data_IF_291451344851
#
_entry.id   IF_291451344851
#
_cell.length_a   1.000
_cell.length_b   1.000
_cell.length_c   1.000
_cell.angle_alpha   90.00
_cell.angle_beta   90.00
_cell.angle_gamma   90.00
#
_symmetry.space_group_name_H-M   'P 1'
#
loop_
_entity.id
_entity.type
_entity.pdbx_description
1 polymer ?
#
# COMPACT_ATOMS: atom_id res chain seq x y z
N UNK A 1 -5.92 -25.88 15.13
CA UNK A 1 -6.43 -25.46 16.91
C UNK A 1 -6.30 -23.84 16.42
N UNK A 2 -7.53 -23.03 16.64
CA UNK A 2 -8.17 -22.10 16.82
C UNK A 2 -7.45 -21.13 17.83
N UNK A 3 -5.99 -20.35 17.26
CA UNK A 3 -5.57 -19.17 17.85
C UNK A 3 -6.30 -18.25 18.46
N UNK A 4 -6.42 -18.05 19.59
CA UNK A 4 -7.53 -17.12 20.05
C UNK A 4 -6.90 -15.03 19.92
N UNK A 5 -7.91 -14.86 18.95
CA UNK A 5 -7.56 -13.48 18.65
C UNK A 5 -8.39 -12.92 20.23
N UNK A 6 -7.30 -12.32 20.90
CA UNK A 6 -7.45 -11.60 22.26
C UNK A 6 -8.05 -9.89 22.12
N UNK A 7 -9.76 -10.34 22.36
CA UNK A 7 -10.18 -8.27 22.49
C UNK A 7 -10.00 -8.48 23.70
N UNK A 8 -9.38 -7.24 23.66
CA UNK A 8 -9.00 -6.26 25.20
C UNK A 8 -10.17 -5.29 24.93
N UNK A 9 -10.68 -4.89 26.06
CA UNK A 9 -11.78 -3.89 26.27
C UNK A 9 -10.82 -3.10 27.25
N UNK A 10 -10.70 -1.52 27.05
CA UNK A 10 -9.57 -0.64 27.37
C UNK A 10 -10.93 0.08 28.31
N UNK A 11 -10.95 -0.23 29.96
CA UNK A 11 -11.79 0.35 30.69
C UNK A 11 -11.17 1.95 31.16
N UNK A 12 -11.66 2.78 30.85
CA UNK A 12 -11.51 4.18 31.47
C UNK A 12 -12.87 4.43 32.09
N UNK A 13 -13.46 5.20 33.22
CA UNK A 13 -14.42 5.21 34.18
C UNK A 13 -15.48 6.17 33.52
N UNK A 14 -15.47 6.30 32.47
CA UNK A 14 -16.39 7.32 32.09
C UNK A 14 -16.98 7.66 30.58
N UNK A 15 -16.18 6.21 29.67
CA UNK A 15 -16.81 6.16 28.39
C UNK A 15 -16.56 5.14 27.88
N UNK A 16 -17.52 4.46 26.47
CA UNK A 16 -17.81 3.50 26.31
C UNK A 16 -16.41 2.76 25.70
N UNK A 17 -16.34 1.10 25.78
CA UNK A 17 -15.61 0.04 25.29
C UNK A 17 -14.78 0.81 23.57
N UNK A 18 -13.95 0.68 24.16
CA UNK A 18 -12.89 0.64 23.13
C UNK A 18 -12.43 -0.52 23.05
N UNK A 19 -12.83 -1.29 21.70
CA UNK A 19 -12.45 -3.07 21.72
C UNK A 19 -11.00 -2.51 20.74
N UNK A 20 -9.80 -3.14 21.22
CA UNK A 20 -8.73 -3.48 20.90
C UNK A 20 -8.91 -4.79 20.46
N UNK A 21 -8.66 -5.51 19.23
CA UNK A 21 -8.58 -6.87 18.63
C UNK A 21 -6.46 -6.87 18.46
N UNK A 22 -5.94 -7.68 19.12
CA UNK A 22 -4.81 -8.56 19.03
C UNK A 22 -4.52 -9.45 18.59
N UNK A 23 -3.64 -9.64 16.97
CA UNK A 23 -3.46 -10.95 16.62
C UNK A 23 -1.34 -10.86 16.48
N UNK A 24 -1.13 -11.85 17.54
CA UNK A 24 0.41 -12.28 18.07
C UNK A 24 0.71 -13.29 17.69
N UNK A 25 -0.59 -14.06 17.39
CA UNK A 25 -0.17 -15.68 17.57
C UNK A 25 -0.43 -16.57 15.95
N UNK A 26 -0.97 -15.13 15.16
CA UNK A 26 -1.19 -15.57 13.81
C UNK A 26 -2.00 -16.49 13.72
N UNK A 27 -3.33 -15.96 13.50
CA UNK A 27 -4.55 -16.55 13.15
C UNK A 27 -5.28 -16.53 11.74
N UNK A 28 -5.99 -17.23 11.86
CA UNK A 28 -6.32 -17.49 10.10
C UNK A 28 -8.13 -17.11 10.66
N UNK A 29 -8.65 -16.16 9.54
CA UNK A 29 -9.68 -15.87 9.87
C UNK A 29 -10.21 -16.53 7.77
N UNK A 30 -11.23 -17.85 8.10
CA UNK A 30 -11.77 -18.45 7.24
C UNK A 30 -12.99 -18.70 7.45
N UNK A 31 -14.05 -17.41 7.78
CA UNK A 31 -15.12 -17.51 7.83
C UNK A 31 -15.38 -15.48 7.88
N UNK A 32 -16.39 -15.26 7.78
CA UNK A 32 -16.80 -13.65 8.06
C UNK A 32 -16.23 -13.15 9.04
N UNK A 33 -15.78 -11.83 9.26
CA UNK A 33 -16.07 -11.26 10.95
C UNK A 33 -16.08 -9.68 10.61
N UNK A 34 -16.77 -9.16 11.92
CA UNK A 34 -16.90 -7.98 11.86
C UNK A 34 -16.29 -7.53 13.43
N UNK A 35 -15.35 -6.61 13.52
CA UNK A 35 -14.72 -6.15 14.11
C UNK A 35 -14.97 -4.52 14.31
N UNK A 36 -15.01 -4.07 15.52
CA UNK A 36 -15.37 -2.51 15.78
C UNK A 36 -14.26 -2.00 16.56
N UNK A 37 -13.53 -0.73 16.15
CA UNK A 37 -12.25 -0.88 16.40
C UNK A 37 -10.90 -0.70 15.63
N UNK A 38 -9.53 -0.67 16.47
CA UNK A 38 -8.69 -1.18 16.38
C UNK A 38 -8.31 -2.81 16.09
N UNK A 39 -7.64 -3.41 14.61
CA UNK A 39 -7.10 -4.82 14.55
C UNK A 39 -5.43 -4.45 14.82
N UNK A 40 -5.04 -5.20 15.70
CA UNK A 40 -3.12 -4.53 15.64
C UNK A 40 -3.09 -6.42 15.03
N UNK A 41 -1.84 -6.25 14.15
CA UNK A 41 -1.45 -7.73 13.86
C UNK A 41 0.18 -7.31 13.77
N UNK A 42 1.04 -8.16 14.94
CA UNK A 42 2.23 -8.04 15.48
C UNK A 42 2.81 -7.15 16.36
N UNK A 43 1.79 -6.76 17.06
CA UNK A 43 2.12 -6.05 18.59
C UNK A 43 0.84 -6.24 19.62
N UNK A 44 1.22 -5.97 21.04
CA UNK A 44 0.64 -6.56 22.10
C UNK A 44 -0.13 -5.10 22.51
N UNK A 45 -0.07 -3.88 22.07
CA UNK A 45 -1.09 -2.71 22.10
C UNK A 45 -0.64 -1.65 21.04
N UNK A 46 -1.17 -0.50 20.66
CA UNK A 46 -1.24 0.34 20.33
C UNK A 46 -0.15 0.98 20.29
N UNK A 47 1.04 1.09 21.36
CA UNK A 47 2.31 1.05 21.97
C UNK A 47 3.38 0.10 22.60
N UNK A 48 2.87 -1.25 22.23
CA UNK A 48 3.12 -1.86 22.73
C UNK A 48 4.97 -2.81 21.66
N UNK A 49 5.37 -3.39 22.72
CA UNK A 49 6.52 -4.47 21.98
C UNK A 49 5.92 -4.89 20.93
N UNK A 50 6.86 -5.02 19.92
CA UNK A 50 6.49 -5.36 17.94
C UNK A 50 6.63 -7.21 18.58
N UNK A 51 5.90 -7.78 18.30
CA UNK A 51 5.29 -9.95 18.80
C UNK A 51 5.08 -10.39 17.08
N UNK A 52 6.42 -10.33 16.38
CA UNK A 52 6.14 -11.18 15.08
C UNK A 52 5.04 -12.36 15.07
N UNK A 53 4.08 -12.01 14.41
CA UNK A 53 3.20 -12.86 13.83
C UNK A 53 2.18 -12.94 12.52
N UNK A 54 1.74 -14.08 11.34
CA UNK A 54 0.79 -13.50 10.24
C UNK A 54 -0.81 -13.94 10.66
N UNK A 55 -1.07 -12.65 10.35
CA UNK A 55 -2.65 -12.73 10.15
C UNK A 55 -3.53 -13.07 8.43
N UNK A 56 -4.15 -14.42 8.04
CA UNK A 56 -4.57 -14.62 7.09
C UNK A 56 -6.28 -14.69 6.88
N UNK A 57 -6.26 -13.79 5.79
CA UNK A 57 -7.87 -13.81 5.60
C UNK A 57 -8.27 -14.65 4.06
N UNK A 58 -9.02 -16.01 4.30
CA UNK A 58 -8.97 -17.24 3.35
C UNK A 58 -10.07 -17.52 3.29
N UNK A 59 -10.38 -18.78 2.02
CA UNK A 59 -11.15 -19.08 1.95
C UNK A 59 -12.56 -17.84 1.70
N UNK A 60 -12.83 -17.14 0.81
CA UNK A 60 -13.75 -16.56 0.89
C UNK A 60 -14.20 -15.63 2.16
N UNK A 61 -13.59 -15.46 3.17
CA UNK A 61 -13.75 -14.88 4.45
C UNK A 61 -13.93 -13.45 4.05
N UNK A 62 -14.60 -12.46 4.25
CA UNK A 62 -14.75 -11.27 4.56
C UNK A 62 -14.54 -10.89 5.82
N UNK A 63 -13.35 -9.94 6.19
CA UNK A 63 -13.02 -9.25 7.74
C UNK A 63 -13.23 -7.67 7.68
N UNK A 64 -13.96 -7.10 8.11
CA UNK A 64 -14.60 -6.08 8.16
C UNK A 64 -14.04 -5.38 9.62
N UNK A 65 -13.20 -3.98 9.61
CA UNK A 65 -12.69 -3.35 10.72
C UNK A 65 -12.92 -2.07 10.40
N UNK A 66 -14.52 -1.79 11.39
CA UNK A 66 -15.31 -0.68 11.64
C UNK A 66 -14.91 0.04 12.81
N UNK A 67 -15.86 1.67 12.59
CA UNK A 67 -15.49 2.43 13.89
C UNK A 67 -16.76 1.57 15.08
N UNK A 68 -16.34 1.58 15.89
CA UNK A 68 -17.35 1.71 17.13
C UNK A 68 -18.48 2.87 17.49
N UNK A 69 -19.27 2.32 17.43
CA UNK A 69 -20.44 3.38 17.28
C UNK A 69 -20.35 3.31 18.72
N UNK A 70 -20.28 3.44 19.61
CA UNK A 70 -20.09 3.39 20.82
C UNK A 70 -19.17 4.22 21.22
N UNK A 71 -18.22 4.67 20.52
CA UNK A 71 -16.73 4.92 20.93
C UNK A 71 -16.05 6.25 19.88
N UNK A 72 -16.97 7.57 20.12
CA UNK A 72 -16.07 8.38 19.39
C UNK A 72 -14.85 9.10 19.59
N UNK A 73 -13.84 8.31 20.01
CA UNK A 73 -12.99 8.54 20.15
C UNK A 73 -11.93 8.31 19.11
N UNK A 74 -10.85 9.04 19.02
CA UNK A 74 -10.08 9.06 17.46
C UNK A 74 -9.22 8.10 17.51
N UNK A 75 -9.01 7.36 19.22
CA UNK A 75 -7.67 7.10 19.45
C UNK A 75 -7.66 4.93 19.75
N UNK A 76 -9.23 5.42 19.68
CA UNK A 76 -9.64 3.65 20.08
C UNK A 76 -10.73 3.46 18.94
N UNK A 77 -11.45 4.19 18.84
CA UNK A 77 -13.30 3.81 18.44
C UNK A 77 -13.13 4.19 17.06
N UNK A 78 -12.06 4.07 16.22
CA UNK A 78 -11.42 4.10 14.88
C UNK A 78 -11.51 2.81 14.32
N UNK A 79 -12.41 2.81 12.77
CA UNK A 79 -11.64 1.39 12.33
C UNK A 79 -10.35 1.22 11.48
N UNK A 80 -9.53 0.96 12.24
CA UNK A 80 -7.92 0.98 12.01
C UNK A 80 -7.73 -0.09 11.79
N UNK A 81 -6.43 -0.56 10.91
CA UNK A 81 -5.60 -2.20 10.98
C UNK A 81 -4.55 -1.01 11.12
N UNK A 82 -3.62 -1.94 11.19
CA UNK A 82 -1.81 -1.65 11.99
C UNK A 82 -1.04 -2.72 12.07
N UNK A 83 -0.49 -3.16 10.76
CA UNK A 83 0.27 -4.37 10.80
C UNK A 83 2.31 -3.77 11.40
N UNK A 84 2.73 -4.20 12.16
CA UNK A 84 3.89 -4.26 12.76
C UNK A 84 4.39 -5.24 13.17
N UNK A 85 5.59 -5.22 12.37
CA UNK A 85 6.77 -6.48 12.38
C UNK A 85 6.01 -7.39 12.19
N UNK A 86 5.09 -7.64 10.75
CA UNK A 86 4.40 -9.11 10.96
C UNK A 86 3.68 -9.39 9.49
N UNK A 87 3.41 -10.24 9.27
CA UNK A 87 2.03 -9.98 8.03
C UNK A 87 1.02 -10.47 8.13
N UNK A 88 0.38 -9.50 7.01
CA UNK A 88 -1.55 -9.96 6.69
C UNK A 88 -1.53 -10.04 5.20
N UNK A 89 -1.96 -11.21 4.98
CA UNK A 89 -2.41 -11.79 3.63
C UNK A 89 -4.06 -11.93 3.94
N UNK A 90 -4.30 -11.41 2.59
CA UNK A 90 -5.82 -11.66 2.46
C UNK A 90 -5.46 -12.17 0.92
N UNK A 91 -6.01 -13.72 1.02
CA UNK A 91 -5.78 -14.72 0.28
C UNK A 91 -7.26 -15.28 -0.92
N UNK A 92 -6.88 -15.56 -1.94
CA UNK A 92 -8.82 -16.68 -2.27
C UNK A 92 -9.81 -15.66 -2.84
N UNK A 93 -10.35 -16.41 -4.31
CA UNK A 93 -11.42 -15.48 -4.48
C UNK A 93 -12.53 -15.26 -3.74
N UNK A 94 -12.83 -13.99 -3.25
CA UNK A 94 -14.04 -13.47 -2.29
C UNK A 94 -13.00 -13.48 -1.20
N UNK A 95 -12.21 -13.60 -0.75
CA UNK A 95 -11.82 -13.18 0.33
C UNK A 95 -11.44 -11.63 0.20
N UNK A 96 -11.84 -10.84 1.70
CA UNK A 96 -11.76 -9.81 1.51
C UNK A 96 -11.48 -8.50 3.37
N UNK A 97 -10.93 -7.69 2.92
CA UNK A 97 -10.58 -6.87 4.20
C UNK A 97 -11.00 -5.58 3.62
N UNK A 98 -12.53 -5.09 4.55
CA UNK A 98 -12.66 -3.98 4.38
C UNK A 98 -12.41 -2.93 5.83
N UNK A 99 -11.16 -2.02 5.75
CA UNK A 99 -10.87 -1.36 7.00
C UNK A 99 -12.25 0.70 6.37
N UNK A 100 -12.83 0.34 7.85
CA UNK A 100 -13.24 1.68 7.33
C UNK A 100 -12.74 3.18 7.17
N UNK A 101 -11.53 3.28 8.04
CA UNK A 101 -10.62 4.49 8.42
C UNK A 101 -8.84 3.70 7.71
N UNK A 102 -7.99 3.56 8.66
CA UNK A 102 -6.42 4.04 7.54
C UNK A 102 -5.95 2.32 8.09
N UNK A 103 -5.26 1.56 6.95
CA UNK A 103 -4.31 0.58 6.66
C UNK A 103 -2.92 1.26 7.01
N UNK A 104 -2.01 0.83 8.28
CA UNK A 104 -0.40 1.28 8.16
C UNK A 104 -0.18 -0.03 8.20
N UNK A 105 0.99 -0.39 7.13
CA UNK A 105 1.94 -1.28 7.10
C UNK A 105 3.38 -0.84 7.96
N UNK A 106 4.42 -1.29 8.64
CA UNK A 106 5.04 -0.76 9.66
C UNK A 106 6.03 -2.37 9.76
N UNK A 107 7.29 -2.11 9.16
CA UNK A 107 7.97 -2.95 9.14
C UNK A 107 7.51 -4.27 8.58
N UNK A 108 6.66 -4.28 7.52
CA UNK A 108 5.93 -5.56 7.64
C UNK A 108 5.41 -5.64 6.16
N UNK A 109 4.72 -7.04 6.07
CA UNK A 109 4.32 -7.32 4.59
C UNK A 109 2.42 -7.17 4.65
N UNK A 110 2.17 -6.38 3.68
CA UNK A 110 0.73 -6.97 3.09
C UNK A 110 0.61 -7.60 1.91
N UNK A 111 -0.44 -8.52 1.68
CA UNK A 111 -0.12 -9.54 0.75
C UNK A 111 -1.87 -9.90 0.30
N UNK A 112 -2.40 -8.99 -1.16
CA UNK A 112 -3.53 -9.19 -1.59
C UNK A 112 -3.70 -10.25 -2.37
N UNK A 113 -3.76 -11.38 -2.70
CA UNK A 113 -3.41 -12.73 -3.95
C UNK A 113 -5.23 -12.87 -4.24
N UNK A 114 -4.59 -13.46 -5.30
CA UNK A 114 -5.55 -14.67 -5.97
C UNK A 114 -6.92 -14.34 -5.95
N UNK A 115 -7.41 -12.94 -6.47
CA UNK A 115 -8.67 -12.68 -6.21
C UNK A 115 -9.11 -11.83 -5.40
N UNK A 116 -8.56 -11.55 -4.41
CA UNK A 116 -9.10 -10.83 -3.25
C UNK A 116 -9.00 -9.60 -3.34
N UNK A 117 -9.92 -8.99 -2.11
CA UNK A 117 -9.94 -7.40 -2.45
C UNK A 117 -9.48 -6.77 -1.33
N UNK A 118 -8.90 -5.66 -1.02
CA UNK A 118 -9.25 -4.72 -0.01
C UNK A 118 -9.56 -3.83 0.22
N UNK A 119 -10.38 -3.18 0.92
CA UNK A 119 -10.71 -1.90 0.46
C UNK A 119 -10.25 -0.80 2.20
N UNK A 120 -9.61 0.25 2.20
CA UNK A 120 -9.08 0.71 2.81
C UNK A 120 -10.44 2.68 2.68
N UNK A 121 -11.28 2.74 3.81
CA UNK A 121 -12.13 4.08 3.27
C UNK A 121 -11.16 5.47 2.96
N UNK A 122 -10.43 5.68 3.99
CA UNK A 122 -9.42 6.57 3.99
C UNK A 122 -8.42 6.11 3.12
N UNK A 123 -7.08 5.70 4.22
CA UNK A 123 -6.00 5.44 3.72
C UNK A 123 -5.17 4.60 4.08
N UNK A 124 -4.10 3.75 2.80
CA UNK A 124 -3.07 2.74 2.72
C UNK A 124 -1.84 3.41 3.28
N UNK A 125 -1.39 3.21 4.35
CA UNK A 125 -0.25 4.32 4.65
C UNK A 125 1.24 2.80 4.62
N UNK A 126 2.27 3.30 4.10
CA UNK A 126 3.22 2.10 4.39
C UNK A 126 4.25 3.36 5.02
N UNK A 127 4.80 2.55 6.36
CA UNK A 127 6.15 3.59 7.18
C UNK A 127 7.12 2.70 7.19
N UNK A 128 8.20 3.14 7.89
CA UNK A 128 9.32 2.33 8.28
C UNK A 128 10.16 1.63 7.60
N UNK A 129 11.62 0.62 7.73
CA UNK A 129 12.05 0.00 7.03
C UNK A 129 11.19 -1.06 6.55
N UNK A 130 11.50 -1.74 5.88
CA UNK A 130 10.92 -2.98 5.36
C UNK A 130 9.53 -3.51 5.15
N UNK A 131 9.09 -2.19 4.77
CA UNK A 131 7.56 -2.76 4.68
C UNK A 131 7.30 -2.71 3.12
N UNK A 132 6.18 -3.63 2.93
CA UNK A 132 6.03 -4.02 1.42
C UNK A 132 4.54 -4.20 1.50
N UNK A 133 4.49 -4.43 -0.03
CA UNK A 133 2.60 -4.38 -0.21
C UNK A 133 2.83 -5.00 -1.48
N UNK A 134 2.19 -6.41 -1.62
CA UNK A 134 2.09 -7.17 -2.86
C UNK A 134 0.72 -6.95 -3.40
N UNK A 135 0.34 -6.60 -4.41
CA UNK A 135 -1.33 -6.95 -5.13
C UNK A 135 -1.07 -8.09 -6.31
N UNK A 136 -1.27 -9.18 -6.38
CA UNK A 136 -1.47 -9.96 -7.29
C UNK A 136 -2.24 -10.86 -7.54
N UNK A 137 -2.15 -11.91 -8.53
CA UNK A 137 -2.74 -13.07 -9.12
C UNK A 137 -4.39 -11.94 -9.20
N UNK A 138 -4.69 -11.09 -9.68
CA UNK A 138 -6.29 -10.55 -10.03
C UNK A 138 -6.55 -9.98 -8.90
N UNK A 139 -5.94 -9.61 -8.09
CA UNK A 139 -6.48 -8.61 -6.84
C UNK A 139 -6.41 -7.40 -6.89
N UNK A 140 -7.31 -7.09 -5.99
CA UNK A 140 -7.92 -4.92 -5.75
C UNK A 140 -7.17 -4.73 -4.57
N UNK A 141 -6.58 -3.14 -4.72
CA UNK A 141 -6.56 -2.71 -3.33
C UNK A 141 -7.62 -1.28 -3.69
N UNK A 142 -7.92 -0.84 -2.56
CA UNK A 142 -8.96 0.20 -3.27
C UNK A 142 -8.69 1.07 -1.76
N UNK A 143 -8.44 2.56 -2.00
CA UNK A 143 -8.31 3.36 -0.74
C UNK A 143 -8.64 4.78 -1.59
N UNK A 144 -9.20 5.83 -0.58
CA UNK A 144 -9.34 7.06 -1.22
C UNK A 144 -7.48 7.91 -1.37
N UNK A 145 -6.64 7.31 -0.26
CA UNK A 145 -5.38 8.01 -0.52
C UNK A 145 -4.08 6.95 -0.24
N UNK A 146 -3.11 6.92 -1.57
CA UNK A 146 -2.39 5.63 -1.14
C UNK A 146 -1.11 6.93 -1.05
N UNK A 147 -0.29 6.25 0.37
CA UNK A 147 0.94 7.06 0.83
C UNK A 147 1.81 5.79 1.21
N UNK A 148 3.15 6.04 0.52
CA UNK A 148 3.99 5.21 0.87
C UNK A 148 5.17 6.24 1.08
N UNK A 149 5.64 6.16 2.37
CA UNK A 149 6.33 7.00 3.13
C UNK A 149 7.62 5.80 3.88
N UNK A 150 7.81 4.87 3.31
CA UNK A 150 8.74 3.62 4.07
C UNK A 150 9.75 4.29 4.06
N UNK A 151 10.69 3.62 4.24
CA UNK A 151 12.27 4.15 4.21
C UNK A 151 13.16 3.03 4.06
N UNK A 152 14.43 2.52 3.99
CA UNK A 152 15.05 1.41 3.65
C UNK A 152 14.09 0.04 3.22
N UNK A 153 14.86 -0.57 1.82
CA UNK A 153 14.12 -2.35 1.66
C UNK A 153 12.80 -1.88 1.76
N UNK A 154 12.19 -0.64 1.42
CA UNK A 154 10.42 -0.84 0.92
C UNK A 154 9.90 -1.03 -0.03
N UNK A 155 9.06 -1.96 -0.93
CA UNK A 155 8.36 -2.01 -1.77
C UNK A 155 7.11 -2.24 -1.96
N UNK A 156 6.43 -1.76 -2.89
CA UNK A 156 5.42 -1.61 -3.52
C UNK A 156 5.32 -2.91 -5.10
N UNK A 157 4.65 -3.63 -4.96
CA UNK A 157 4.45 -4.81 -6.20
C UNK A 157 2.91 -4.71 -6.37
N UNK A 158 2.41 -4.08 -7.75
CA UNK A 158 1.19 -4.16 -8.59
C UNK A 158 1.57 -5.74 -9.59
N UNK A 159 0.89 -6.80 -9.41
CA UNK A 159 1.38 -7.61 -10.88
C UNK A 159 0.36 -9.01 -11.09
N UNK A 160 0.53 -9.78 -11.90
CA UNK A 160 -0.59 -10.34 -12.36
C UNK A 160 -1.93 -10.50 -12.63
N UNK A 161 -1.94 -8.68 -13.21
CA UNK A 161 -3.34 -8.65 -13.38
C UNK A 161 -3.87 -7.78 -12.64
N UNK A 162 -3.04 -7.28 -11.12
CA UNK A 162 -3.85 -6.83 -10.40
C UNK A 162 -3.84 -5.36 -10.42
N UNK A 163 -4.71 -4.60 -9.90
CA UNK A 163 -5.19 -2.94 -9.85
C UNK A 163 -5.11 -2.36 -8.32
N UNK A 164 -4.83 -1.61 -8.48
CA UNK A 164 -4.82 -0.93 -6.97
C UNK A 164 -5.53 0.99 -7.37
N UNK A 165 -6.32 1.04 -7.13
CA UNK A 165 -7.53 2.21 -7.15
C UNK A 165 -7.07 3.32 -5.62
N UNK A 166 -6.80 4.57 -6.10
CA UNK A 166 -6.68 5.80 -5.28
C UNK A 166 -7.49 7.01 -5.88
N UNK A 167 -7.68 7.90 -4.98
CA UNK A 167 -7.83 9.44 -5.77
C UNK A 167 -6.29 9.92 -5.24
N UNK A 168 -5.75 9.81 -4.45
CA UNK A 168 -4.22 10.63 -4.23
C UNK A 168 -3.42 9.31 -4.04
N UNK A 169 -2.40 9.55 -5.04
CA UNK A 169 -1.20 8.79 -4.38
C UNK A 169 0.32 9.68 -4.11
N UNK A 170 0.88 9.41 -2.63
CA UNK A 170 2.24 10.09 -2.21
C UNK A 170 3.04 9.27 -2.54
N UNK A 171 4.00 9.33 -2.67
CA UNK A 171 5.32 8.92 -2.46
C UNK A 171 6.44 9.66 -2.26
N UNK A 172 7.04 9.28 -1.26
CA UNK A 172 8.41 9.81 -0.25
C UNK A 172 8.86 8.58 0.31
N UNK A 173 10.66 8.25 0.43
CA UNK A 173 11.62 7.67 0.90
C UNK A 173 12.72 8.52 1.81
N UNK A 174 12.90 8.20 2.73
CA UNK A 174 14.24 8.94 3.22
C UNK A 174 15.44 7.92 2.48
N UNK A 175 15.72 6.90 2.40
CA UNK A 175 16.79 6.72 1.29
C UNK A 175 17.17 6.42 0.24
N UNK A 176 17.69 6.25 -0.44
CA UNK A 176 18.13 6.07 -2.07
C UNK A 176 17.20 5.28 -2.47
N UNK A 177 16.85 5.63 -3.94
CA UNK A 177 15.98 4.59 -4.76
C UNK A 177 16.18 3.30 -5.02
N UNK A 178 17.41 3.10 -4.46
CA UNK A 178 18.14 1.96 -5.25
C UNK A 178 17.83 0.63 -4.35
N UNK A 179 16.94 0.61 -2.95
CA UNK A 179 16.36 0.53 -1.91
C UNK A 179 14.81 0.19 -1.97
N UNK A 180 14.62 0.99 -2.26
CA UNK A 180 12.98 1.38 -2.01
C UNK A 180 12.44 1.81 -3.74
N UNK A 181 11.18 1.14 -3.81
CA UNK A 181 10.54 1.37 -4.90
C UNK A 181 9.06 0.93 -5.37
N UNK A 182 8.17 1.27 -5.94
CA UNK A 182 7.01 0.86 -6.45
C UNK A 182 7.65 -0.20 -7.98
N UNK A 183 6.85 -1.14 -8.23
CA UNK A 183 6.52 -1.41 -9.37
C UNK A 183 5.64 -2.21 -9.93
N UNK A 184 5.18 -1.92 -11.15
CA UNK A 184 3.75 -2.06 -11.58
C UNK A 184 4.51 -3.18 -12.72
N UNK A 185 3.64 -4.48 -12.66
CA UNK A 185 4.58 -5.46 -13.40
C UNK A 185 3.64 -6.55 -14.28
N UNK A 186 3.70 -6.56 -15.43
CA UNK A 186 2.61 -7.73 -16.07
C UNK A 186 1.39 -6.56 -16.58
N UNK A 187 1.67 -7.35 -18.06
CA UNK A 187 -0.09 -6.91 -18.37
C UNK A 187 -1.46 -6.95 -17.63
N UNK A 188 -2.00 -6.20 -17.58
CA UNK A 188 -3.09 -5.84 -17.00
C UNK A 188 -3.04 -5.26 -15.17
N UNK A 189 -1.89 -5.67 -14.87
CA UNK A 189 -1.32 -4.72 -13.92
C UNK A 189 -1.42 -2.85 -13.67
N UNK A 190 -2.32 -2.80 -12.79
CA UNK A 190 -2.59 -1.11 -13.05
C UNK A 190 -2.79 -0.60 -11.64
N UNK A 191 -2.06 0.74 -11.66
CA UNK A 191 -2.48 1.61 -10.77
C UNK A 191 -2.91 2.89 -11.49
N UNK A 192 -4.24 2.72 -10.70
CA UNK A 192 -5.22 3.98 -11.21
C UNK A 192 -5.58 5.27 -10.33
N UNK A 193 -4.71 6.43 -10.67
CA UNK A 193 -5.24 7.70 -9.40
C UNK A 193 -5.74 8.58 -10.31
N UNK A 194 -6.14 9.65 -9.39
CA UNK A 194 -5.92 11.19 -9.68
C UNK A 194 -5.13 11.69 -9.96
N UNK A 195 -4.68 11.86 -9.41
CA UNK A 195 -3.14 12.50 -8.93
C UNK A 195 -2.18 11.61 -8.00
N UNK A 196 -0.76 12.43 -8.74
CA UNK A 196 0.39 11.24 -7.85
C UNK A 196 1.46 12.58 -7.87
N UNK A 197 1.71 12.24 -6.50
CA UNK A 197 2.84 13.38 -6.35
C UNK A 197 4.48 12.39 -5.94
N UNK A 198 5.59 12.40 -6.45
CA UNK A 198 6.39 11.58 -6.62
C UNK A 198 7.47 12.04 -5.74
N UNK A 199 8.38 12.30 -4.75
CA UNK A 199 8.93 12.49 -3.97
C UNK A 199 8.41 14.02 -3.35
N UNK A 200 7.15 14.03 -2.91
CA UNK A 200 6.88 15.06 -1.93
C UNK A 200 7.72 15.70 -0.65
N UNK A 201 8.29 14.87 -0.33
CA UNK A 201 8.85 15.49 1.55
C UNK A 201 10.04 14.39 1.43
N UNK A 202 10.43 13.24 0.25
CA UNK A 202 11.33 12.56 -0.06
C UNK A 202 11.75 12.18 -1.43
N UNK A 203 12.47 11.33 -1.45
CA UNK A 203 12.77 10.23 -2.88
C UNK A 203 11.73 9.65 -3.15
N UNK A 204 11.70 9.56 -4.81
CA UNK A 204 10.58 8.30 -5.30
C UNK A 204 11.18 7.61 -6.45
N UNK A 205 10.57 6.24 -6.66
CA UNK A 205 11.17 5.23 -7.28
C UNK A 205 10.02 4.74 -7.78
N UNK A 206 9.48 4.83 -9.53
CA UNK A 206 8.59 4.18 -9.46
C UNK A 206 9.15 3.55 -11.23
N UNK A 207 8.85 2.20 -11.04
CA UNK A 207 9.35 1.17 -11.99
C UNK A 207 8.10 0.46 -12.56
N UNK A 208 7.68 1.05 -14.12
CA UNK A 208 6.48 0.39 -14.82
C UNK A 208 7.17 -0.60 -15.89
N UNK A 209 6.93 -1.95 -15.56
CA UNK A 209 7.51 -2.70 -16.92
C UNK A 209 6.39 -4.20 -16.75
N UNK A 210 6.89 -4.95 -18.11
CA UNK A 210 6.48 -5.72 -18.93
C UNK A 210 4.86 -6.26 -19.02
N UNK A 211 4.12 -4.29 -19.94
CA UNK A 211 2.95 -4.04 -19.99
C UNK A 211 2.14 -3.47 -19.13
N UNK A 212 3.13 -3.14 -18.09
CA UNK A 212 2.17 -2.93 -16.49
C UNK A 212 1.53 -1.49 -17.02
N UNK A 213 0.73 -0.83 -16.26
CA UNK A 213 -0.17 0.95 -16.64
C UNK A 213 0.10 1.14 -14.85
N UNK A 214 0.42 2.51 -15.74
CA UNK A 214 0.21 3.61 -14.42
C UNK A 214 -0.61 4.47 -15.09
N UNK A 215 -1.77 5.06 -14.88
CA UNK A 215 -2.79 5.48 -15.03
C UNK A 215 -3.39 7.02 -14.18
N UNK A 216 -2.68 8.19 -14.47
CA UNK A 216 -3.05 8.92 -13.85
C UNK A 216 -4.21 10.19 -14.38
N UNK A 217 -5.33 10.56 -13.67
CA UNK A 217 -6.15 11.24 -14.58
C UNK A 217 -5.90 12.39 -14.49
N UNK A 218 -5.33 13.01 -13.31
CA UNK A 218 -4.48 14.52 -13.40
C UNK A 218 -3.13 14.54 -13.86
N UNK A 219 -2.11 15.03 -13.24
CA UNK A 219 -1.03 15.45 -13.23
C UNK A 219 -0.13 14.84 -12.52
N UNK A 220 1.23 14.02 -13.07
CA UNK A 220 2.48 13.91 -12.16
C UNK A 220 2.93 14.98 -11.49
N UNK A 221 3.34 14.77 -10.46
CA UNK A 221 4.45 15.79 -9.65
C UNK A 221 5.33 15.37 -9.67
N UNK A 222 6.80 15.95 -10.03
CA UNK A 222 8.02 14.79 -9.82
C UNK A 222 9.02 16.05 -8.97
N UNK A 223 9.40 15.05 -7.99
CA UNK A 223 10.22 15.94 -7.20
C UNK A 223 9.59 17.34 -6.72
N UNK A 224 9.01 17.33 -5.82
CA UNK A 224 8.15 18.69 -5.11
C UNK A 224 9.28 19.74 -4.94
N UNK A 225 10.04 19.48 -4.16
CA UNK A 225 11.20 20.77 -3.50
C UNK A 225 12.50 20.09 -3.91
N UNK A 226 13.02 21.42 -3.55
CA UNK A 226 14.58 21.39 -4.05
C UNK A 226 14.99 20.29 -2.75
N UNK A 227 16.05 19.05 -3.49
CA UNK A 227 16.78 18.44 -2.72
C UNK A 227 16.09 16.75 -2.71
N UNK A 228 15.23 17.12 -3.00
CA UNK A 228 14.12 15.67 -3.58
C UNK A 228 14.36 15.70 -4.49
N UNK A 229 14.69 13.52 -5.12
CA UNK A 229 14.49 13.49 -5.92
C UNK A 229 13.46 12.04 -6.33
N UNK A 230 13.24 12.30 -7.72
CA UNK A 230 12.12 11.36 -8.45
C UNK A 230 12.41 10.92 -9.83
N UNK A 231 12.39 9.27 -9.36
CA UNK A 231 12.66 8.69 -11.12
C UNK A 231 11.20 8.36 -11.52
N UNK A 232 11.07 7.68 -12.37
CA UNK A 232 9.99 7.27 -13.29
C UNK A 232 10.69 6.17 -14.30
N UNK A 233 11.04 4.65 -14.23
CA UNK A 233 11.67 3.93 -15.17
C UNK A 233 10.64 3.26 -15.61
N UNK A 234 10.72 2.81 -17.09
CA UNK A 234 9.83 2.25 -18.10
C UNK A 234 11.31 0.94 -18.31
N UNK A 235 10.92 0.04 -17.88
CA UNK A 235 10.97 -1.60 -18.56
C UNK A 235 12.29 -1.60 -17.24
N UNK A 236 13.20 -2.10 -16.97
CA UNK A 236 13.91 -3.03 -16.01
C UNK A 236 14.37 -1.78 -14.70
N UNK A 237 14.33 -2.00 -13.43
CA UNK A 237 14.36 -1.11 -12.13
C UNK A 237 16.41 -0.54 -12.71
N UNK A 238 16.39 0.27 -12.49
CA UNK A 238 17.77 0.69 -12.96
C UNK A 238 19.26 -0.19 -12.36
N UNK A 239 20.19 -0.11 -13.06
CA UNK A 239 21.19 -1.01 -13.26
C UNK A 239 21.16 -2.39 -13.04
N UNK A 240 19.81 -2.99 -13.65
CA UNK A 240 19.32 -4.06 -13.82
C UNK A 240 18.97 -4.31 -15.53
N UNK A 241 19.11 -5.70 -15.88
CA UNK A 241 18.82 -6.01 -16.85
C UNK A 241 17.64 -5.04 -17.70
N UNK A 242 17.48 -4.46 -19.16
CA UNK A 242 16.22 -4.00 -19.80
C UNK A 242 15.07 -5.10 -19.58
N UNK A 243 14.24 -4.59 -19.30
CA UNK A 243 12.76 -5.23 -19.14
C UNK A 243 12.10 -4.90 -20.60
N UNK A 244 10.67 -5.38 -21.08
CA UNK A 244 9.58 -4.72 -21.57
C UNK A 244 9.25 -3.86 -20.90
N UNK A 245 8.97 -2.43 -22.09
CA UNK A 245 8.48 -1.40 -21.24
C UNK A 245 7.07 -1.80 -20.60
N UNK A 246 6.85 -0.48 -19.72
CA UNK A 246 5.31 -0.68 -19.48
C UNK A 246 4.78 0.88 -19.50
N UNK A 247 3.79 1.20 -19.55
CA UNK A 247 2.91 2.81 -19.63
C UNK A 247 2.79 3.61 -18.34
N UNK A 248 3.15 4.95 -18.76
CA UNK A 248 2.85 5.57 -17.88
C UNK A 248 1.93 7.04 -18.71
N UNK A 249 0.61 7.01 -18.22
CA UNK A 249 -0.41 7.91 -18.90
C UNK A 249 -0.79 8.80 -18.00
N UNK A 250 -0.83 10.19 -18.49
CA UNK A 250 -1.38 11.05 -17.17
C UNK A 250 -1.18 12.26 -18.11
N UNK A 251 -2.50 13.23 -17.81
CA UNK A 251 -2.48 14.44 -18.15
C UNK A 251 -1.03 15.45 -19.11
N UNK A 252 -0.47 15.37 -17.71
CA UNK A 252 0.95 15.98 -18.08
C UNK A 252 1.98 15.64 -16.59
N UNK A 253 3.43 15.45 -16.83
CA UNK A 253 4.26 15.08 -16.16
C UNK A 253 5.15 16.45 -15.67
N UNK A 254 4.87 17.13 -14.58
CA UNK A 254 5.41 18.95 -14.44
C UNK A 254 6.96 17.99 -13.56
N UNK A 255 7.77 18.53 -13.65
CA UNK A 255 8.78 18.53 -13.29
C UNK A 255 8.75 19.96 -12.07
N UNK A 256 8.88 19.50 -10.81
CA UNK A 256 9.32 20.58 -9.92
C UNK A 256 10.18 20.99 -9.55
N UNK A 257 10.77 21.51 -7.91
CA UNK A 257 11.94 22.00 -7.68
C UNK A 257 13.22 21.51 -7.75
N UNK A 258 12.70 19.90 -7.02
CA UNK A 258 13.93 18.87 -7.06
C UNK A 258 14.40 18.57 -8.67
N UNK A 259 15.36 17.10 -7.99
CA UNK A 259 15.58 16.79 -9.46
C UNK A 259 14.57 15.43 -9.96
N UNK A 260 13.88 15.71 -10.77
CA UNK A 260 13.14 14.59 -11.57
C UNK A 260 13.92 13.97 -12.70
N UNK A 261 13.51 12.82 -12.56
CA UNK A 261 14.67 11.71 -14.18
C UNK A 261 13.18 10.89 -14.65
N UNK A 262 13.02 10.96 -15.63
CA UNK A 262 12.47 9.55 -16.39
C UNK A 262 13.30 8.83 -17.40
N UNK A 263 13.54 7.43 -17.03
CA UNK A 263 14.41 6.78 -17.69
C UNK A 263 14.01 5.44 -18.50
N UNK A 264 14.13 4.79 -19.54
CA UNK A 264 13.77 4.32 -20.33
C UNK A 264 15.17 3.25 -20.48
N UNK A 265 14.78 2.00 -19.63
CA UNK A 265 15.55 0.76 -19.68
C UNK A 265 15.06 -0.35 -20.15
N UNK A 266 14.14 -0.23 -21.30
CA UNK A 266 13.34 -1.15 -21.83
C UNK A 266 13.82 -1.84 -23.22
N UNK A 267 13.35 -2.85 -23.57
CA UNK A 267 14.06 -3.91 -24.93
C UNK A 267 12.78 -3.16 -26.44
N UNK A 268 12.23 -2.62 -26.01
CA UNK A 268 11.62 -2.17 -27.09
C UNK A 268 12.21 -1.10 -28.27
N UNK A 269 11.99 -1.75 -29.42
CA UNK A 269 13.13 -0.76 -30.36
C UNK A 269 12.19 0.32 -31.10
N UNK A 270 10.67 0.70 -30.88
CA UNK A 270 9.89 1.95 -31.21
C UNK A 270 9.15 2.12 -29.63
N UNK A 271 9.27 2.58 -29.30
CA UNK A 271 8.43 2.87 -27.55
C UNK A 271 8.19 4.29 -27.97
N UNK A 272 6.89 4.17 -27.88
CA UNK A 272 6.17 5.47 -28.32
C UNK A 272 5.50 6.03 -26.46
N UNK A 273 6.39 7.52 -26.11
CA UNK A 273 6.29 8.11 -24.67
C UNK A 273 5.62 9.52 -25.23
N UNK A 274 4.12 8.91 -25.19
CA UNK A 274 3.28 10.46 -25.24
C UNK A 274 2.70 11.31 -24.09
N UNK A 275 3.02 10.85 -23.03
CA UNK A 275 2.49 11.38 -21.85
C UNK A 275 3.05 12.99 -21.89
N UNK A 276 2.59 14.05 -21.93
CA UNK A 276 3.52 15.40 -21.76
C UNK A 276 4.35 15.79 -20.90
N UNK A 277 5.35 16.72 -21.18
CA UNK A 277 5.98 17.03 -19.73
C UNK A 277 6.38 18.32 -19.63
N UNK A 278 6.79 19.04 -19.18
CA UNK A 278 6.80 20.65 -18.82
C UNK A 278 7.99 20.71 -16.77
N UNK A 279 8.44 22.29 -16.95
CA UNK A 279 9.12 22.10 -15.47
C UNK A 279 10.58 22.69 -15.88
#
# INVERSE_FOLDING_TARGET
MNKKLLALLVSSATQAHAVTYIDTLGNEYNSDKNLFGWLYVGQDSPYGTPKPSSLNITNGATVSVNSDPADSSYLTGTGNVSIESSNLTVEGNGSALNVEEMLYVRNSQLKIDNKAILTAGSQVVSQLDNSHIIVSGNSKLNTNTLVLNANTNSTMLVSGGSEVIANTFFMSSADDYKSSYIKIDGADSRLNVSDAYLGYIGNASLVVSNGGEVNVRNEIELAERAGQNATITIGGLDESAPEAPGYVNASEIVFKSGTGEIRFNHTSDNYDFSTPISG
#
